data_IF_021174692112
#
_entry.id   IF_021174692112
#
_cell.length_a   1.000
_cell.length_b   1.000
_cell.length_c   1.000
_cell.angle_alpha   90.00
_cell.angle_beta   90.00
_cell.angle_gamma   90.00
#
_symmetry.space_group_name_H-M   'P 1'
#
loop_
_entity.id
_entity.type
_entity.pdbx_description
1 polymer ?
#
# COMPACT_ATOMS: atom_id res chain seq x y z
N UNK A 1 7.23 -10.81 10.00
CA UNK A 1 7.45 -10.73 8.69
C UNK A 1 8.79 -9.57 8.26
N UNK A 2 9.70 -9.93 7.31
CA UNK A 2 10.76 -8.85 6.94
C UNK A 2 10.06 -8.08 5.76
N UNK A 3 10.83 -7.40 5.22
CA UNK A 3 10.34 -6.61 4.24
C UNK A 3 10.47 -7.48 2.80
N UNK A 4 11.88 -8.31 2.83
CA UNK A 4 11.97 -8.84 2.36
C UNK A 4 10.99 -9.89 1.25
N UNK A 5 10.33 -10.63 2.68
CA UNK A 5 9.39 -11.85 2.58
C UNK A 5 7.96 -10.91 1.99
N UNK A 6 7.34 -9.94 2.82
CA UNK A 6 6.53 -8.87 2.18
C UNK A 6 6.61 -8.45 0.59
N UNK A 7 7.72 -8.62 -0.15
CA UNK A 7 8.07 -8.28 -1.29
C UNK A 7 7.52 -9.29 -1.98
N UNK A 8 8.22 -10.40 -1.86
CA UNK A 8 8.12 -12.10 -2.49
C UNK A 8 6.74 -12.30 -2.39
N UNK A 9 5.70 -12.06 -1.55
CA UNK A 9 4.54 -12.63 -1.61
C UNK A 9 3.76 -11.90 -2.50
N UNK A 10 3.90 -10.10 -1.71
CA UNK A 10 3.24 -9.63 -3.01
C UNK A 10 4.06 -10.06 -4.84
N UNK A 11 5.12 -9.87 -5.07
CA UNK A 11 4.96 -11.16 -6.55
C UNK A 11 4.79 -12.07 -6.97
N UNK A 12 4.70 -12.75 -5.61
CA UNK A 12 3.45 -14.31 -5.99
C UNK A 12 2.37 -14.08 -6.35
N UNK A 13 1.78 -13.02 -5.62
CA UNK A 13 0.28 -12.46 -5.38
C UNK A 13 0.30 -12.02 -7.16
N UNK A 14 1.25 -11.07 -7.61
CA UNK A 14 0.83 -10.39 -8.42
C UNK A 14 1.07 -11.61 -10.20
N UNK A 15 1.89 -12.14 -9.99
CA UNK A 15 2.62 -13.69 -10.89
C UNK A 15 1.07 -14.39 -10.63
N UNK A 16 0.08 -15.08 -10.13
CA UNK A 16 -0.56 -15.74 -9.56
C UNK A 16 -1.91 -14.55 -10.35
N UNK A 17 -2.07 -13.84 -10.04
CA UNK A 17 -3.58 -13.34 -10.65
C UNK A 17 -3.05 -12.49 -11.79
N UNK A 18 -2.05 -11.59 -12.49
CA UNK A 18 -1.89 -11.53 -13.82
C UNK A 18 -1.89 -9.67 -13.33
N UNK A 19 -2.15 -9.09 -12.25
CA UNK A 19 -2.48 -8.04 -11.99
C UNK A 19 -1.89 -7.25 -10.86
N UNK A 20 -1.63 -5.76 -11.10
CA UNK A 20 -0.93 -4.82 -9.94
C UNK A 20 -2.12 -4.01 -9.60
N UNK A 21 -3.42 -4.01 -10.02
CA UNK A 21 -5.07 -3.30 -9.62
C UNK A 21 -5.06 -4.19 -8.51
N UNK A 22 -5.39 -3.15 -7.30
CA UNK A 22 -6.17 -3.72 -6.08
C UNK A 22 -7.62 -3.94 -6.17
N UNK A 23 -8.39 -3.45 -6.78
CA UNK A 23 -9.75 -3.50 -7.11
C UNK A 23 -9.96 -4.90 -7.64
N UNK A 24 -9.04 -5.31 -8.64
CA UNK A 24 -9.23 -6.89 -10.09
C UNK A 24 -8.50 -7.89 -8.79
N UNK A 25 -7.71 -6.96 -8.08
CA UNK A 25 -7.28 -8.42 -6.99
C UNK A 25 -8.36 -9.08 -6.42
N UNK A 26 -9.35 -7.61 -5.38
CA UNK A 26 -9.98 -8.15 -4.35
C UNK A 26 -11.20 -8.66 -5.02
N UNK A 27 -11.60 -8.94 -6.19
CA UNK A 27 -12.55 -9.66 -7.39
C UNK A 27 -12.27 -10.86 -7.37
N UNK A 28 -10.73 -10.73 -7.45
CA UNK A 28 -10.38 -12.24 -7.96
C UNK A 28 -10.56 -13.42 -6.86
N UNK A 29 -10.11 -12.82 -5.64
CA UNK A 29 -9.54 -13.13 -4.26
C UNK A 29 -10.65 -14.03 -3.97
N UNK A 30 -10.77 -15.42 -3.13
CA UNK A 30 -11.84 -16.20 -2.70
C UNK A 30 -12.25 -15.64 -1.61
N UNK A 31 -13.36 -15.77 -1.38
CA UNK A 31 -13.88 -15.31 -0.27
C UNK A 31 -13.28 -13.94 0.62
N UNK A 32 -13.33 -12.81 -0.83
CA UNK A 32 -13.39 -11.32 -0.01
C UNK A 32 -14.12 -10.62 -0.75
N UNK A 33 -14.40 -9.37 -0.33
CA UNK A 33 -15.58 -8.73 -0.64
C UNK A 33 -14.69 -6.93 -0.28
N UNK A 34 -15.41 -6.22 -1.80
CA UNK A 34 -15.16 -4.71 -1.54
C UNK A 34 -16.56 -4.66 -0.56
N UNK A 35 -16.30 -3.97 0.34
CA UNK A 35 -17.57 -3.44 1.18
C UNK A 35 -17.96 -2.24 0.74
N UNK A 36 -18.96 -1.46 0.23
CA UNK A 36 -19.57 0.06 -0.22
C UNK A 36 -19.63 0.75 1.06
N UNK A 37 -18.72 1.61 1.28
CA UNK A 37 -18.55 1.97 2.59
C UNK A 37 -19.66 3.51 2.20
N UNK A 38 -20.72 3.85 1.34
CA UNK A 38 -21.33 4.76 1.27
C UNK A 38 -21.64 5.77 2.38
N UNK A 39 -21.50 5.17 3.39
CA UNK A 39 -21.50 6.08 5.03
C UNK A 39 -20.33 6.46 5.40
N UNK A 40 -19.90 6.37 5.00
CA UNK A 40 -18.43 6.84 5.51
C UNK A 40 -18.13 8.68 5.11
N UNK A 41 -17.69 9.18 6.44
CA UNK A 41 -17.71 10.91 5.83
C UNK A 41 -16.60 11.16 4.96
N UNK A 42 -16.73 12.44 3.85
CA UNK A 42 -15.63 12.52 3.30
C UNK A 42 -14.69 12.37 4.04
N UNK A 43 -14.47 13.50 5.34
CA UNK A 43 -13.60 13.49 6.41
C UNK A 43 -13.15 12.73 7.57
N UNK A 44 -13.70 11.23 7.06
CA UNK A 44 -13.44 10.21 8.36
C UNK A 44 -12.32 9.29 7.89
N UNK A 45 -12.90 8.06 8.24
CA UNK A 45 -12.30 7.04 8.08
C UNK A 45 -12.10 6.84 6.47
N UNK A 46 -10.50 6.48 6.40
CA UNK A 46 -10.04 6.13 4.68
C UNK A 46 -10.46 4.78 4.02
N UNK A 47 -10.24 3.70 4.76
CA UNK A 47 -10.56 2.15 4.92
C UNK A 47 -10.39 1.35 6.07
N UNK A 48 -10.61 0.02 6.21
CA UNK A 48 -10.34 -0.63 6.71
C UNK A 48 -10.43 -2.01 6.12
N UNK A 49 -10.28 -2.95 7.10
CA UNK A 49 -10.43 -4.34 7.10
C UNK A 49 -10.51 -5.59 7.89
N UNK A 50 -11.29 -6.13 7.86
CA UNK A 50 -11.77 -6.69 8.68
C UNK A 50 -11.86 -8.39 7.70
N UNK A 51 -11.93 -9.53 9.00
CA UNK A 51 -12.35 -10.74 8.59
C UNK A 51 -13.82 -11.27 9.77
N UNK A 52 -14.42 -11.67 9.42
CA UNK A 52 -15.66 -12.09 9.69
C UNK A 52 -16.19 -13.43 8.95
N UNK A 53 -16.52 -14.60 9.72
CA UNK A 53 -16.90 -15.82 9.46
C UNK A 53 -16.38 -16.33 8.03
N UNK A 54 -14.81 -16.16 7.98
CA UNK A 54 -13.68 -16.28 6.94
C UNK A 54 -14.00 -16.18 5.72
N UNK A 55 -14.61 -14.39 6.16
CA UNK A 55 -15.33 -13.85 4.36
C UNK A 55 -14.24 -12.46 4.94
N UNK A 56 -13.31 -12.29 4.09
CA UNK A 56 -12.71 -10.79 4.30
C UNK A 56 -13.17 -9.73 3.31
N UNK A 57 -13.66 -8.43 4.26
CA UNK A 57 -14.03 -7.52 3.76
C UNK A 57 -13.29 -6.68 3.96
N UNK A 58 -13.34 -5.91 2.75
CA UNK A 58 -12.10 -4.57 2.15
C UNK A 58 -13.77 -3.16 2.62
N UNK A 59 -13.36 -2.00 3.32
CA UNK A 59 -13.78 -0.78 2.95
C UNK A 59 -12.90 0.39 2.61
N UNK A 60 -13.11 0.73 1.52
CA UNK A 60 -12.34 2.06 1.13
C UNK A 60 -13.41 3.31 0.91
N UNK A 61 -13.35 4.65 1.01
CA UNK A 61 -13.99 5.54 1.23
C UNK A 61 -13.81 5.84 -0.23
N UNK A 62 -15.24 6.37 -0.44
CA UNK A 62 -15.65 6.21 -1.90
C UNK A 62 -15.70 7.96 -2.36
N UNK A 63 -15.24 8.63 -1.65
CA UNK A 63 -15.44 10.36 -1.40
C UNK A 63 -13.91 10.73 -1.80
N UNK A 64 -12.99 9.76 -1.65
CA UNK A 64 -11.88 9.83 -1.74
C UNK A 64 -11.05 10.07 -3.05
N UNK A 65 -10.13 10.49 -4.25
CA UNK A 65 -10.01 10.62 -5.35
C UNK A 65 -9.69 8.59 -5.77
N UNK A 66 -9.44 8.91 -6.75
CA UNK A 66 -9.60 7.26 -7.27
C UNK A 66 -8.13 6.84 -7.09
N UNK A 67 -7.00 7.70 -7.34
CA UNK A 67 -5.97 7.54 -6.95
C UNK A 67 -5.66 6.82 -5.30
N UNK A 68 -6.32 7.82 -4.74
CA UNK A 68 -6.13 7.44 -3.37
C UNK A 68 -6.89 6.43 -2.77
N UNK A 69 -8.06 5.70 -3.06
CA UNK A 69 -8.59 4.95 -3.19
C UNK A 69 -7.97 3.79 -4.03
N UNK A 70 -6.73 3.85 -4.58
CA UNK A 70 -6.54 2.65 -4.94
C UNK A 70 -5.00 2.07 -3.87
N UNK A 71 -4.25 3.46 -3.62
CA UNK A 71 -3.47 3.41 -2.74
C UNK A 71 -4.07 2.78 -1.07
N UNK A 72 -5.22 2.95 -1.07
CA UNK A 72 -5.95 2.50 0.55
C UNK A 72 -6.44 1.44 0.25
N UNK A 73 -7.20 0.75 -1.05
CA UNK A 73 -7.07 -0.62 -1.52
C UNK A 73 -5.94 -1.85 -1.06
N UNK A 74 -5.01 -1.14 -2.37
CA UNK A 74 -3.48 -1.94 -1.44
C UNK A 74 -3.11 -2.16 -0.55
N UNK A 75 -3.52 -0.91 0.55
CA UNK A 75 -2.75 -0.95 2.01
C UNK A 75 -3.62 -1.80 2.63
N UNK A 76 -4.96 -2.06 2.77
CA UNK A 76 -5.89 -2.33 3.16
C UNK A 76 -5.99 -4.51 2.59
N UNK A 77 -5.15 -4.85 1.46
CA UNK A 77 -4.93 -6.21 1.12
C UNK A 77 -3.84 -6.38 1.69
N UNK A 78 -2.99 -5.55 1.93
CA UNK A 78 -1.38 -5.77 2.93
C UNK A 78 -1.60 -6.25 3.97
N UNK A 79 -3.31 -5.71 4.99
CA UNK A 79 -3.46 -6.02 6.25
C UNK A 79 -4.10 -7.13 6.03
N UNK A 80 -4.58 -7.55 5.26
CA UNK A 80 -5.06 -9.07 4.73
C UNK A 80 -4.23 -10.37 4.72
N UNK A 81 -3.23 -10.26 3.82
CA UNK A 81 -2.16 -10.86 3.85
C UNK A 81 -1.31 -11.14 4.53
N UNK A 82 -0.73 -10.08 5.41
CA UNK A 82 0.13 -9.95 6.29
C UNK A 82 -0.32 -10.08 7.79
N UNK A 83 -1.47 -9.77 8.12
CA UNK A 83 -1.97 -9.60 9.28
C UNK A 83 -3.42 -10.21 9.81
N UNK A 84 -3.75 -11.17 8.84
CA UNK A 84 -4.88 -11.79 8.89
C UNK A 84 -5.38 -11.96 10.63
N UNK A 85 -4.08 -12.94 11.33
CA UNK A 85 -4.32 -13.53 12.07
C UNK A 85 -5.03 -12.27 13.29
N UNK A 86 -4.23 -10.82 13.26
CA UNK A 86 -5.30 -9.44 14.19
C UNK A 86 -6.59 -9.11 13.39
N UNK A 87 -6.69 -9.32 12.26
CA UNK A 87 -7.96 -9.21 11.62
C UNK A 87 -8.90 -9.45 11.92
N UNK A 88 -8.65 -10.69 12.38
CA UNK A 88 -9.74 -12.09 13.30
C UNK A 88 -9.99 -11.30 14.83
N UNK A 89 -9.30 -10.88 14.95
CA UNK A 89 -10.20 -10.14 16.22
C UNK A 89 -10.29 -8.99 16.77
N UNK A 90 -9.88 -7.88 15.27
CA UNK A 90 -10.22 -6.78 15.46
C UNK A 90 -10.46 -5.85 14.50
N UNK A 91 -10.98 -5.27 13.59
CA UNK A 91 -10.87 -4.60 12.64
C UNK A 91 -10.23 -3.84 12.84
N UNK A 92 -8.91 -3.51 11.72
CA UNK A 92 -7.84 -2.42 11.70
C UNK A 92 -8.91 -0.92 10.69
N UNK A 93 -8.42 -0.21 11.21
CA UNK A 93 -9.14 1.48 10.61
C UNK A 93 -7.93 2.73 10.25
N UNK A 94 -8.16 2.69 9.61
CA UNK A 94 -6.99 3.81 8.97
C UNK A 94 -7.84 5.16 8.84
N UNK A 95 -7.32 6.05 9.12
CA UNK A 95 -7.57 7.28 9.14
C UNK A 95 -6.47 8.04 8.51
N UNK A 96 -4.96 7.88 8.80
CA UNK A 96 -4.34 8.63 7.60
C UNK A 96 -3.11 7.25 7.44
N UNK A 97 -3.00 6.37 6.72
CA UNK A 97 -2.15 5.77 6.08
C UNK A 97 -0.92 5.94 6.10
N UNK A 98 -0.45 7.64 5.95
CA UNK A 98 1.18 8.31 5.44
C UNK A 98 1.63 8.35 6.85
N UNK A 99 1.24 8.16 8.55
CA UNK A 99 1.22 8.63 9.08
C UNK A 99 1.22 7.58 10.35
N UNK A 100 1.39 6.03 9.64
CA UNK A 100 1.70 5.08 10.30
C UNK A 100 2.97 4.54 10.79
N UNK A 101 2.55 4.90 11.94
CA UNK A 101 3.50 4.62 13.20
C UNK A 101 4.40 3.53 13.69
N UNK A 102 2.99 2.31 13.37
CA UNK A 102 2.89 0.89 13.98
C UNK A 102 3.31 -0.19 12.68
N UNK A 103 4.09 -1.01 13.16
CA UNK A 103 4.58 -2.24 12.66
C UNK A 103 4.01 -2.74 11.82
N UNK A 104 2.73 -2.83 12.02
CA UNK A 104 1.80 -3.52 10.97
C UNK A 104 1.50 -2.30 9.69
N UNK A 105 1.14 -1.66 10.12
CA UNK A 105 0.83 -0.17 9.06
C UNK A 105 1.74 -0.02 8.57
N UNK A 106 3.10 0.06 8.57
CA UNK A 106 4.28 0.21 7.62
C UNK A 106 4.44 -1.19 7.14
N UNK A 107 3.73 -2.18 7.29
CA UNK A 107 4.06 -3.72 6.34
C UNK A 107 2.89 -3.42 5.64
N UNK A 108 1.78 -3.37 6.00
CA UNK A 108 0.52 -3.45 5.10
C UNK A 108 1.25 -1.94 3.89
N UNK A 109 2.00 -0.84 3.94
CA UNK A 109 2.42 0.14 2.72
C UNK A 109 3.68 -0.33 2.31
N UNK A 110 4.46 -0.98 2.66
CA UNK A 110 5.42 -1.75 1.64
C UNK A 110 4.58 -2.73 1.10
N UNK A 111 3.60 -3.79 1.33
CA UNK A 111 3.05 -4.46 0.77
C UNK A 111 2.39 -3.39 -0.58
N UNK A 112 1.48 -2.00 -0.04
CA UNK A 112 0.94 -1.57 -1.06
C UNK A 112 1.34 -1.18 -2.60
N UNK A 113 2.90 -0.75 -1.74
CA UNK A 113 4.05 0.24 -2.86
C UNK A 113 4.30 -0.89 -3.34
N UNK A 114 4.94 -1.99 -3.19
CA UNK A 114 5.21 -3.11 -4.15
C UNK A 114 4.45 -3.75 -5.17
N UNK A 115 2.94 -3.98 -4.79
CA UNK A 115 1.83 -4.07 -5.59
C UNK A 115 1.41 -2.81 -6.45
N UNK A 116 1.27 -1.65 -6.22
CA UNK A 116 0.97 -1.00 -6.85
C UNK A 116 1.84 0.08 -8.28
N UNK A 117 3.25 -0.29 -7.37
CA UNK A 117 4.38 0.31 -8.46
C UNK A 117 5.59 -0.71 -9.26
N UNK A 118 5.36 -1.07 -10.39
CA UNK A 118 6.55 -1.53 -10.92
C UNK A 118 7.58 -1.27 -10.33
N UNK A 119 8.49 -2.25 -10.32
CA UNK A 119 10.22 -1.97 -10.32
C UNK A 119 10.60 -1.03 -11.48
N UNK A 120 10.58 -1.64 -12.97
CA UNK A 120 11.22 -1.50 -13.90
C UNK A 120 10.39 -0.10 -14.37
N UNK A 121 9.29 0.17 -14.47
CA UNK A 121 8.79 1.50 -14.88
C UNK A 121 9.20 2.61 -13.36
N UNK A 122 9.19 2.17 -12.13
CA UNK A 122 9.38 3.22 -11.64
C UNK A 122 11.15 3.78 -11.44
N UNK A 123 11.86 2.70 -11.67
CA UNK A 123 13.59 2.84 -12.12
C UNK A 123 13.64 3.61 -13.52
N UNK A 124 13.12 3.25 -14.55
CA UNK A 124 13.47 3.87 -15.82
C UNK A 124 13.04 5.50 -15.63
N UNK A 125 11.16 6.13 -14.97
CA UNK A 125 11.32 6.93 -14.75
C UNK A 125 12.28 7.83 -14.20
N UNK A 126 13.03 7.38 -12.72
CA UNK A 126 14.18 8.12 -12.05
C UNK A 126 15.20 7.94 -13.12
N UNK A 127 15.63 7.29 -13.66
CA UNK A 127 17.02 7.41 -14.53
C UNK A 127 17.27 7.97 -15.81
N UNK A 128 15.34 8.20 -16.35
CA UNK A 128 15.27 8.87 -17.46
C UNK A 128 16.20 10.95 -17.13
N UNK A 129 17.06 10.89 -16.22
CA UNK A 129 17.00 12.04 -15.55
C UNK A 129 16.65 13.44 -15.46
N UNK A 130 15.73 13.48 -15.86
CA UNK A 130 14.65 14.70 -15.95
C UNK A 130 13.87 15.12 -14.95
N UNK A 131 13.70 14.06 -14.15
CA UNK A 131 12.53 13.96 -12.88
C UNK A 131 12.91 13.90 -11.62
N UNK A 132 12.62 14.89 -10.95
CA UNK A 132 12.41 14.49 -9.31
C UNK A 132 11.54 13.92 -8.86
N UNK A 133 11.95 13.44 -7.14
CA UNK A 133 10.83 12.78 -6.33
C UNK A 133 9.81 13.27 -6.86
N UNK A 134 9.38 14.50 -6.79
CA UNK A 134 7.73 14.89 -6.32
C UNK A 134 6.84 14.91 -8.17
N UNK A 135 7.86 14.81 -9.14
CA UNK A 135 7.53 14.55 -10.47
C UNK A 135 7.18 13.13 -10.57
N UNK A 136 7.82 12.38 -10.26
CA UNK A 136 8.04 11.19 -10.46
C UNK A 136 6.35 10.36 -9.44
N UNK A 137 6.48 10.81 -8.20
CA UNK A 137 5.27 10.66 -7.96
C UNK A 137 4.03 11.05 -8.81
N UNK A 138 4.01 12.52 -8.96
CA UNK A 138 3.18 12.89 -10.07
C UNK A 138 2.65 11.90 -11.31
N UNK A 139 3.77 11.51 -12.05
CA UNK A 139 3.97 11.06 -13.20
C UNK A 139 2.92 9.53 -12.93
N UNK A 140 3.25 9.19 -11.62
CA UNK A 140 3.05 6.98 -11.38
C UNK A 140 1.37 7.86 -10.76
N UNK A 141 0.79 8.94 -10.76
CA UNK A 141 -0.68 9.22 -10.05
C UNK A 141 -0.69 8.67 -8.34
N UNK A 142 0.58 8.75 -7.58
CA UNK A 142 0.71 8.65 -6.50
C UNK A 142 0.78 9.64 -5.56
N UNK A 143 0.39 9.65 -4.30
CA UNK A 143 0.50 10.92 -3.24
C UNK A 143 2.25 10.61 -2.77
N UNK A 144 2.98 11.72 -3.06
CA UNK A 144 4.59 11.84 -2.83
C UNK A 144 4.61 10.49 -1.29
N UNK A 145 4.26 11.38 0.32
CA UNK A 145 4.31 10.38 0.92
C UNK A 145 4.08 8.84 0.97
N UNK A 146 3.53 8.30 -0.11
CA UNK A 146 3.43 6.81 -0.52
C UNK A 146 4.42 6.13 -1.20
N UNK A 147 5.20 7.04 -2.21
CA UNK A 147 6.08 7.05 -2.77
C UNK A 147 7.47 6.60 -2.51
N UNK A 148 7.85 7.28 -1.28
CA UNK A 148 8.67 6.84 -0.37
C UNK A 148 8.94 5.80 0.26
N UNK A 149 7.89 4.63 0.21
CA UNK A 149 8.01 3.13 0.52
C UNK A 149 8.05 2.41 -0.17
N UNK A 150 7.97 3.05 -1.85
CA UNK A 150 8.37 2.06 -2.67
C UNK A 150 9.94 2.09 -3.07
N UNK A 151 10.39 3.82 -2.63
CA UNK A 151 11.63 4.08 -3.19
C UNK A 151 12.26 3.50 -2.39
N UNK A 152 11.79 3.74 -0.42
CA UNK A 152 12.79 3.00 0.37
C UNK A 152 13.14 1.23 0.36
N UNK A 153 11.90 0.49 -0.37
CA UNK A 153 11.72 -0.90 -0.66
C UNK A 153 12.58 -0.97 -1.79
N UNK A 154 13.35 -0.49 -2.84
CA UNK A 154 14.21 -0.42 -3.82
C UNK A 154 15.56 -0.18 -3.46
N UNK A 155 15.51 0.78 -2.02
CA UNK A 155 17.10 0.72 -1.25
C UNK A 155 17.43 -0.31 -0.96
N UNK A 156 16.39 -0.62 0.06
CA UNK A 156 16.37 -2.13 0.76
C UNK A 156 16.87 -3.68 -0.07
N UNK A 157 16.82 -3.27 -1.25
CA UNK A 157 17.24 -4.38 -2.88
C UNK A 157 17.98 -4.45 -3.02
N UNK A 158 19.12 -2.98 -2.49
CA UNK A 158 19.62 -2.70 -2.89
C UNK A 158 20.28 -1.71 -4.34
N UNK A 159 19.37 -1.11 -4.39
CA UNK A 159 19.03 0.12 -5.58
C UNK A 159 19.82 0.88 -4.67
N UNK A 160 20.59 2.21 -5.94
CA UNK A 160 21.42 2.85 -5.07
C UNK A 160 21.11 4.06 -5.40
N UNK A 161 20.08 4.41 -4.60
CA UNK A 161 18.91 5.46 -4.75
C UNK A 161 18.95 6.54 -3.38
N UNK A 162 18.32 7.79 -3.47
CA UNK A 162 18.22 8.50 -2.61
C UNK A 162 16.90 8.77 -2.26
N UNK A 163 16.54 9.01 -0.57
CA UNK A 163 15.01 9.97 -0.63
C UNK A 163 15.50 11.39 -0.19
N UNK A 164 14.68 12.16 -0.90
CA UNK A 164 14.79 13.37 -0.16
C UNK A 164 14.76 13.68 1.64
N UNK A 165 15.35 14.53 1.75
CA UNK A 165 15.96 15.31 2.67
C UNK A 165 14.47 15.93 3.54
N UNK A 166 13.64 16.33 2.31
CA UNK A 166 12.14 16.85 3.12
C UNK A 166 11.23 16.16 3.36
N UNK A 167 11.21 14.98 2.80
CA UNK A 167 10.22 13.98 3.32
C UNK A 167 10.74 13.72 4.78
N UNK A 168 9.45 14.08 5.04
CA UNK A 168 8.98 13.31 7.00
C UNK A 168 9.24 11.61 6.88
N UNK A 169 10.18 10.92 6.78
CA UNK A 169 10.78 10.00 6.96
C UNK A 169 10.82 9.14 8.14
N UNK A 170 10.10 9.42 8.99
CA UNK A 170 10.16 9.16 11.22
C UNK A 170 9.58 7.81 10.54
N UNK A 171 8.61 7.62 10.15
CA UNK A 171 7.67 6.66 9.96
C UNK A 171 8.21 5.28 9.38
N UNK A 172 9.05 5.79 8.63
CA UNK A 172 10.38 4.39 7.59
C UNK A 172 11.46 4.19 8.78
N UNK A 173 11.53 4.60 10.29
CA UNK A 173 12.55 4.09 11.04
C UNK A 173 11.95 3.24 12.22
N UNK A 174 12.19 1.94 12.03
CA UNK A 174 12.01 1.38 13.72
C UNK A 174 12.94 2.07 14.74
N UNK A 175 11.55 2.18 15.42
CA UNK A 175 12.15 2.13 17.07
C UNK A 175 12.78 1.08 17.67
N UNK A 176 14.11 0.85 17.73
CA UNK A 176 14.96 -0.30 17.70
C UNK A 176 14.31 -0.87 19.50
#
# INVERSE_FOLDING_TARGET
MTQLQTFDDTQKLIQKYGTRDPFELIDALPNTKLWSARLLDADGLRGFATIVNRVRYIAVNPHLPYEEQRVIAGHELGHIFEHSNHLCCQAMQDFDIYQATGRLEREANFFAADLLLDDEEVLDLIHSGNADFFSVAKELCIPAPFFAFKMYSLIRRGEHLQLPVDIDNRFLRAKH
#
